data_IF_968797912236
#
_entry.id   IF_968797912236
#
_cell.length_a   1.000
_cell.length_b   1.000
_cell.length_c   1.000
_cell.angle_alpha   90.00
_cell.angle_beta   90.00
_cell.angle_gamma   90.00
#
_symmetry.space_group_name_H-M   'P 1'
#
loop_
_entity.id
_entity.type
_entity.pdbx_description
1 polymer ?
#
# COMPACT_ATOMS: atom_id res chain seq x y z
N UNK A 1 -5.06 -49.92 -23.86
CA UNK A 1 -5.83 -48.54 -24.29
C UNK A 1 -6.21 -48.78 -22.88
N UNK A 2 -5.76 -47.90 -21.93
CA UNK A 2 -6.54 -47.49 -20.87
C UNK A 2 -5.37 -46.19 -20.66
N UNK A 3 -6.72 -45.40 -20.01
CA UNK A 3 -6.47 -43.70 -19.80
C UNK A 3 -5.18 -43.12 -19.19
N UNK A 4 -4.52 -42.38 -19.42
CA UNK A 4 -3.48 -41.54 -18.71
C UNK A 4 -4.41 -40.27 -17.52
N UNK A 5 -4.08 -41.04 -16.17
CA UNK A 5 -5.09 -40.12 -15.06
C UNK A 5 -3.98 -38.68 -15.33
N UNK A 6 -4.09 -37.72 -15.44
CA UNK A 6 -3.76 -36.18 -14.97
C UNK A 6 -3.95 -36.23 -13.06
N UNK A 7 -2.98 -35.88 -12.89
CA UNK A 7 -2.74 -35.12 -11.28
C UNK A 7 -2.08 -33.77 -11.55
N UNK A 8 -2.86 -33.20 -12.25
CA UNK A 8 -2.54 -31.55 -12.24
C UNK A 8 -2.75 -31.30 -11.20
N UNK A 9 -2.34 -30.77 -10.01
CA UNK A 9 -2.38 -30.23 -8.80
C UNK A 9 -2.30 -28.30 -9.27
N UNK A 10 -3.26 -27.75 -8.98
CA UNK A 10 -3.33 -26.23 -9.80
C UNK A 10 -2.23 -25.37 -8.68
N UNK A 11 -1.62 -24.60 -9.72
CA UNK A 11 -1.47 -23.53 -8.45
C UNK A 11 -1.75 -22.39 -7.88
N UNK A 12 -1.02 -21.83 -7.23
CA UNK A 12 -1.41 -21.15 -6.04
C UNK A 12 -1.88 -20.04 -6.33
N UNK A 13 -2.43 -19.39 -7.69
CA UNK A 13 -2.91 -17.75 -7.68
C UNK A 13 -4.22 -17.49 -7.04
N UNK A 14 -4.27 -16.36 -7.01
CA UNK A 14 -5.77 -16.22 -6.25
C UNK A 14 -6.81 -15.92 -7.51
N UNK A 15 -7.65 -16.54 -7.48
CA UNK A 15 -8.85 -16.72 -8.40
C UNK A 15 -9.41 -15.32 -8.58
N UNK A 16 -8.66 -14.23 -8.13
CA UNK A 16 -9.55 -13.39 -8.21
C UNK A 16 -8.30 -12.29 -9.47
N UNK A 17 -8.73 -13.23 -11.14
CA UNK A 17 -8.48 -12.61 -12.50
C UNK A 17 -9.50 -11.22 -12.82
N UNK A 18 -9.42 -10.55 -13.62
CA UNK A 18 -9.94 -9.48 -13.76
C UNK A 18 -11.65 -8.98 -13.90
N UNK A 19 -12.35 -9.71 -12.55
CA UNK A 19 -13.89 -9.41 -12.79
C UNK A 19 -14.43 -8.10 -12.80
N UNK A 20 -13.61 -7.58 -12.18
CA UNK A 20 -14.33 -5.41 -12.49
C UNK A 20 -14.39 -5.68 -14.05
N UNK A 21 -13.60 -5.85 -14.97
CA UNK A 21 -13.94 -5.74 -15.96
C UNK A 21 -14.06 -6.72 -16.97
N UNK A 22 -14.45 -8.06 -16.31
CA UNK A 22 -15.48 -8.65 -16.83
C UNK A 22 -17.32 -8.16 -17.23
N UNK A 23 -17.35 -8.01 -15.66
CA UNK A 23 -18.45 -7.42 -16.14
C UNK A 23 -19.54 -5.95 -16.92
N UNK A 24 -17.96 -5.03 -17.36
CA UNK A 24 -18.26 -4.01 -18.10
C UNK A 24 -18.57 -4.93 -19.59
N UNK A 25 -17.56 -5.60 -19.88
CA UNK A 25 -17.47 -6.29 -21.52
C UNK A 25 -19.11 -6.96 -21.76
N UNK A 26 -19.29 -8.22 -20.39
CA UNK A 26 -20.84 -8.67 -20.62
C UNK A 26 -22.14 -8.08 -20.93
N UNK A 27 -22.23 -6.83 -19.77
CA UNK A 27 -23.22 -5.75 -19.71
C UNK A 27 -23.07 -4.84 -20.86
N UNK A 28 -22.71 -4.46 -21.85
CA UNK A 28 -21.78 -3.81 -22.70
C UNK A 28 -22.96 -4.83 -23.87
N UNK A 29 -22.38 -5.93 -23.98
CA UNK A 29 -22.68 -6.86 -25.27
C UNK A 29 -24.36 -7.06 -24.99
N UNK A 30 -24.52 -7.34 -23.52
CA UNK A 30 -25.70 -7.80 -23.31
C UNK A 30 -26.99 -6.45 -24.26
N UNK A 31 -26.29 -5.06 -23.57
CA UNK A 31 -27.22 -4.03 -23.59
C UNK A 31 -27.51 -3.78 -25.37
N UNK A 32 -26.29 -4.02 -26.18
CA UNK A 32 -26.15 -4.46 -27.32
C UNK A 32 -27.08 -5.32 -27.97
N UNK A 33 -27.08 -6.62 -27.51
CA UNK A 33 -27.97 -8.09 -27.84
C UNK A 33 -29.48 -7.30 -27.81
N UNK A 34 -29.68 -6.85 -26.65
CA UNK A 34 -31.21 -6.63 -26.64
C UNK A 34 -31.70 -5.55 -27.31
N UNK A 35 -30.48 -4.65 -27.72
CA UNK A 35 -30.74 -3.49 -29.01
C UNK A 35 -31.09 -4.46 -30.37
N UNK A 36 -30.47 -5.43 -30.98
CA UNK A 36 -30.15 -6.15 -31.79
C UNK A 36 -31.84 -6.94 -32.15
N UNK A 37 -32.14 -7.40 -31.02
CA UNK A 37 -33.42 -8.21 -30.76
C UNK A 37 -34.88 -7.12 -30.83
N UNK A 38 -35.00 -6.23 -30.24
CA UNK A 38 -35.65 -5.24 -30.62
C UNK A 38 -35.72 -4.58 -32.30
N UNK A 39 -34.64 -4.40 -32.89
CA UNK A 39 -34.58 -3.76 -33.87
C UNK A 39 -34.84 -5.30 -35.19
N UNK A 40 -34.49 -5.78 -35.04
CA UNK A 40 -35.19 -7.61 -35.50
C UNK A 40 -36.28 -7.35 -35.57
N UNK A 41 -37.38 -7.69 -34.52
CA UNK A 41 -38.17 -7.70 -34.17
C UNK A 41 -39.04 -6.66 -35.63
N UNK A 42 -38.82 -5.07 -35.55
CA UNK A 42 -38.90 -4.47 -36.25
C UNK A 42 -38.88 -4.29 -37.73
N UNK A 43 -37.89 -4.95 -37.96
CA UNK A 43 -37.35 -5.40 -39.45
C UNK A 43 -37.86 -6.88 -39.89
N UNK A 44 -38.98 -7.63 -39.24
CA UNK A 44 -39.71 -8.86 -39.73
C UNK A 44 -39.18 -10.16 -39.52
N UNK A 45 -38.40 -9.70 -37.92
CA UNK A 45 -37.29 -11.08 -37.58
C UNK A 45 -36.09 -10.73 -38.10
N UNK A 46 -35.64 -10.10 -38.93
CA UNK A 46 -34.25 -10.67 -39.12
C UNK A 46 -33.02 -9.07 -39.66
N UNK A 47 -32.00 -8.76 -39.67
CA UNK A 47 -31.13 -7.91 -39.92
C UNK A 47 -30.13 -8.44 -40.89
N UNK A 48 -29.67 -7.78 -41.91
CA UNK A 48 -28.49 -7.79 -42.78
C UNK A 48 -27.16 -7.16 -41.94
N UNK A 49 -26.18 -7.91 -42.33
CA UNK A 49 -24.80 -7.17 -42.35
C UNK A 49 -24.88 -5.96 -41.89
N UNK A 50 -25.26 -5.14 -43.03
CA UNK A 50 -25.05 -3.98 -43.35
C UNK A 50 -26.24 -3.24 -42.28
N UNK A 51 -27.24 -3.83 -41.96
CA UNK A 51 -27.20 -2.76 -40.54
C UNK A 51 -27.55 -3.33 -39.50
N UNK A 52 -26.38 -4.32 -38.83
CA UNK A 52 -26.03 -4.82 -37.42
C UNK A 52 -24.60 -3.97 -37.76
N UNK A 53 -23.89 -3.64 -38.68
CA UNK A 53 -22.67 -2.78 -38.49
C UNK A 53 -23.48 -1.33 -38.00
N UNK A 54 -24.26 -0.94 -38.97
CA UNK A 54 -24.86 0.41 -39.07
C UNK A 54 -25.41 0.74 -37.37
N UNK A 55 -26.48 -0.03 -36.98
CA UNK A 55 -26.89 -0.52 -35.46
C UNK A 55 -25.53 -0.35 -34.62
N UNK A 56 -24.43 -0.95 -34.87
CA UNK A 56 -23.14 -1.01 -33.46
C UNK A 56 -22.77 -0.01 -33.43
N UNK A 57 -23.00 1.03 -34.87
CA UNK A 57 -21.97 2.38 -34.97
C UNK A 57 -22.90 3.16 -33.92
N UNK A 58 -23.97 3.19 -34.26
CA UNK A 58 -25.43 4.27 -33.55
C UNK A 58 -25.39 4.06 -31.90
N UNK A 59 -24.82 2.81 -31.76
CA UNK A 59 -25.27 1.62 -30.08
C UNK A 59 -23.85 2.65 -29.96
N UNK A 60 -22.33 2.22 -30.17
CA UNK A 60 -21.49 2.82 -29.45
C UNK A 60 -21.43 4.86 -29.33
N UNK A 61 -21.98 5.08 -30.04
CA UNK A 61 -21.91 6.99 -29.96
C UNK A 61 -22.86 7.31 -29.06
N UNK A 62 -24.31 6.60 -28.81
CA UNK A 62 -24.96 7.20 -28.37
C UNK A 62 -24.74 6.44 -26.65
N UNK A 63 -24.46 5.38 -26.48
CA UNK A 63 -24.40 4.86 -25.11
C UNK A 63 -23.23 5.06 -24.56
N UNK A 64 -21.95 5.63 -25.29
CA UNK A 64 -20.84 5.70 -24.74
C UNK A 64 -20.59 6.89 -23.18
N UNK A 65 -21.70 7.87 -23.53
CA UNK A 65 -22.02 9.02 -22.46
C UNK A 65 -22.94 8.32 -21.20
N UNK A 66 -23.73 7.52 -21.52
CA UNK A 66 -24.72 6.62 -20.73
C UNK A 66 -23.57 5.45 -19.96
N UNK A 67 -22.72 5.41 -20.38
CA UNK A 67 -22.15 3.74 -19.61
C UNK A 67 -20.91 4.71 -19.17
N UNK A 68 -20.40 6.17 -19.27
CA UNK A 68 -19.50 6.52 -18.67
C UNK A 68 -19.34 6.49 -17.14
N UNK A 69 -19.83 6.71 -16.63
CA UNK A 69 -20.51 6.10 -15.19
C UNK A 69 -20.58 4.96 -14.74
N UNK A 70 -20.53 3.77 -15.68
CA UNK A 70 -20.29 2.28 -15.35
C UNK A 70 -18.57 1.91 -15.64
N UNK A 71 -18.37 2.47 -16.23
CA UNK A 71 -17.14 2.44 -16.50
C UNK A 71 -15.82 2.97 -15.49
N UNK A 72 -16.27 4.24 -15.39
CA UNK A 72 -15.52 4.70 -13.88
C UNK A 72 -15.86 4.24 -12.80
N UNK A 73 -17.02 3.75 -12.29
CA UNK A 73 -17.18 2.21 -11.41
C UNK A 73 -15.81 1.22 -11.73
N UNK A 74 -16.17 0.34 -12.70
CA UNK A 74 -15.13 -0.48 -12.81
C UNK A 74 -13.44 -0.36 -12.82
N UNK A 75 -13.22 1.06 -13.16
CA UNK A 75 -11.69 1.30 -13.24
C UNK A 75 -11.59 1.80 -11.75
N UNK A 76 -12.30 2.90 -11.07
CA UNK A 76 -12.28 2.46 -9.81
C UNK A 76 -11.98 1.79 -8.77
N UNK A 77 -13.10 0.54 -9.16
CA UNK A 77 -12.88 -0.90 -8.24
C UNK A 77 -11.70 -1.78 -8.82
N UNK A 78 -11.20 -1.41 -9.92
CA UNK A 78 -10.09 -2.33 -10.50
C UNK A 78 -8.61 -1.60 -10.17
N UNK A 79 -8.68 -0.20 -10.11
CA UNK A 79 -7.90 0.51 -9.55
C UNK A 79 -7.22 0.09 -7.67
N UNK A 80 -8.57 0.20 -7.14
CA UNK A 80 -8.80 0.05 -5.89
C UNK A 80 -8.17 -2.00 -5.78
N UNK A 81 -8.23 -2.97 -6.32
CA UNK A 81 -7.91 -4.31 -5.99
C UNK A 81 -6.62 -4.01 -6.59
N UNK A 82 -5.94 -3.77 -7.58
CA UNK A 82 -4.60 -3.33 -8.01
C UNK A 82 -3.92 -2.93 -6.89
N UNK A 83 -3.98 -1.48 -6.60
CA UNK A 83 -3.37 -1.19 -5.42
C UNK A 83 -3.80 -1.71 -4.13
N UNK A 84 -4.49 -2.64 -3.72
CA UNK A 84 -4.53 -3.70 -2.62
C UNK A 84 -3.24 -5.06 -2.95
N UNK A 85 -3.46 -4.80 -4.02
CA UNK A 85 -2.58 -6.32 -4.33
C UNK A 85 -1.38 -5.95 -4.68
N UNK A 86 -1.22 -4.63 -5.14
CA UNK A 86 0.59 -3.67 -4.29
C UNK A 86 0.50 -3.84 -3.10
N UNK A 87 -0.23 -3.79 -2.16
CA UNK A 87 -0.24 -3.76 -0.89
C UNK A 87 0.31 -4.78 -0.14
N UNK A 88 -0.17 -5.71 -0.67
CA UNK A 88 -0.08 -7.25 -0.33
C UNK A 88 1.09 -7.93 -1.07
N UNK A 89 1.68 -6.84 -2.02
CA UNK A 89 3.22 -7.60 -2.53
C UNK A 89 4.25 -6.50 -1.58
N UNK A 90 3.65 -5.12 -0.77
CA UNK A 90 4.34 -4.61 -0.03
C UNK A 90 4.77 -5.36 1.30
N UNK A 91 3.62 -6.25 1.58
CA UNK A 91 3.97 -7.35 3.13
C UNK A 91 4.76 -8.28 2.97
N UNK A 92 5.28 -8.52 1.23
CA UNK A 92 6.72 -8.69 0.58
C UNK A 92 8.12 -7.90 1.29
N UNK A 93 7.97 -7.21 1.21
CA UNK A 93 9.23 -6.31 1.48
C UNK A 93 9.11 -6.25 2.80
N UNK A 94 10.33 -6.96 3.37
CA UNK A 94 10.77 -7.59 4.66
C UNK A 94 10.74 -5.96 5.65
N UNK A 95 11.81 -5.12 4.90
CA UNK A 95 11.88 -3.69 5.61
C UNK A 95 11.01 -2.87 6.05
N UNK A 96 10.23 -2.61 4.81
CA UNK A 96 8.77 -1.90 4.68
C UNK A 96 7.77 -2.34 6.58
N UNK A 97 8.11 -3.23 6.40
CA UNK A 97 7.21 -4.56 7.60
C UNK A 97 7.39 -4.22 9.30
N UNK A 98 8.85 -4.22 8.88
CA UNK A 98 9.43 -4.38 10.36
C UNK A 98 9.39 -2.89 10.71
N UNK A 99 9.79 -1.64 9.82
CA UNK A 99 9.29 -0.28 9.91
C UNK A 99 7.88 -0.01 10.61
N UNK A 100 6.82 -0.31 9.59
CA UNK A 100 5.87 0.02 10.18
C UNK A 100 4.90 -0.76 11.39
N UNK A 101 5.87 -1.55 11.64
CA UNK A 101 5.67 -2.34 13.05
C UNK A 101 5.41 -1.61 14.19
N UNK A 102 6.44 -0.43 14.09
CA UNK A 102 6.70 0.82 14.77
C UNK A 102 5.43 1.46 15.72
N UNK A 103 4.74 2.12 14.16
CA UNK A 103 3.29 2.52 14.24
C UNK A 103 2.46 1.78 13.94
N UNK A 104 2.03 0.81 13.98
CA UNK A 104 1.01 -0.35 13.63
C UNK A 104 -0.33 0.55 14.59
N UNK A 105 0.41 0.22 15.87
CA UNK A 105 -0.81 0.35 16.74
C UNK A 105 -1.34 1.36 16.47
N UNK A 106 -1.23 2.53 15.66
CA UNK A 106 -2.04 3.86 15.31
C UNK A 106 -3.25 3.55 13.99
N UNK A 107 -3.16 2.37 13.77
CA UNK A 107 -4.14 2.04 12.47
C UNK A 107 -5.11 0.99 13.38
N UNK A 108 -6.32 1.01 12.69
CA UNK A 108 -7.89 0.45 13.66
C UNK A 108 -7.34 -1.22 12.89
N UNK A 109 -7.79 -2.17 14.11
CA UNK A 109 -7.65 -3.59 14.15
C UNK A 109 -8.30 -4.09 12.94
N UNK A 110 -7.49 -4.86 12.60
CA UNK A 110 -8.21 -6.09 11.30
C UNK A 110 -7.31 -7.60 11.41
N UNK A 111 -8.45 -8.74 11.29
CA UNK A 111 -7.43 -9.66 11.47
C UNK A 111 -6.66 -10.16 10.66
N UNK A 112 -5.32 -10.64 11.43
CA UNK A 112 -4.29 -10.99 10.92
C UNK A 112 -3.18 -9.89 10.78
N UNK A 113 -3.67 -8.66 11.31
CA UNK A 113 -2.36 -7.61 11.26
C UNK A 113 -1.98 -6.66 12.87
N UNK A 114 -0.86 -6.43 12.99
CA UNK A 114 -0.42 -5.30 14.26
C UNK A 114 -1.37 -3.85 14.27
N UNK A 115 -2.41 -4.34 13.64
CA UNK A 115 -3.36 -2.92 14.04
C UNK A 115 -3.85 -2.66 15.40
N UNK A 116 -3.76 -1.72 15.94
CA UNK A 116 -4.85 -1.15 17.43
C UNK A 116 -6.19 -0.88 17.68
N UNK A 117 -6.24 -0.13 18.31
CA UNK A 117 -7.22 1.03 18.69
C UNK A 117 -7.43 2.58 18.00
N UNK A 118 -6.41 2.48 16.79
CA UNK A 118 -5.91 4.02 16.37
C UNK A 118 -6.59 4.54 15.77
N UNK A 119 -6.97 5.60 14.96
CA UNK A 119 -7.84 5.91 14.00
C UNK A 119 -6.75 6.31 12.60
N UNK A 120 -5.78 5.87 12.30
CA UNK A 120 -4.95 6.48 11.38
C UNK A 120 -6.16 5.47 9.91
N UNK A 121 -5.81 6.34 9.08
CA UNK A 121 -6.46 5.18 7.85
C UNK A 121 -5.01 4.46 7.32
N UNK A 122 -4.84 3.03 7.02
CA UNK A 122 -4.03 2.70 6.18
C UNK A 122 -3.49 2.78 5.23
N UNK A 123 -4.28 3.96 4.45
CA UNK A 123 -4.38 4.76 3.21
C UNK A 123 -2.75 5.10 2.90
N UNK A 124 -2.42 5.78 4.16
CA UNK A 124 -0.52 6.31 4.49
C UNK A 124 0.50 5.20 4.05
N UNK A 125 0.05 3.90 4.29
CA UNK A 125 1.33 3.08 4.17
C UNK A 125 2.45 3.49 2.85
N UNK A 126 1.34 3.32 1.35
CA UNK A 126 2.34 3.22 0.32
C UNK A 126 2.88 4.81 0.61
N UNK A 127 2.45 5.87 0.80
CA UNK A 127 3.04 7.31 0.68
C UNK A 127 4.17 7.55 1.79
N UNK A 128 3.91 6.83 2.92
CA UNK A 128 5.42 6.98 3.71
C UNK A 128 6.24 5.79 3.41
N UNK A 129 5.96 4.64 2.70
CA UNK A 129 7.13 4.26 2.17
C UNK A 129 8.20 5.13 1.28
N UNK A 130 7.51 5.34 0.23
CA UNK A 130 7.70 6.31 -0.91
C UNK A 130 8.09 7.36 -0.07
N UNK A 131 7.93 8.20 0.76
CA UNK A 131 8.42 9.04 1.80
C UNK A 131 10.03 9.11 2.43
N UNK A 132 9.82 7.52 2.76
CA UNK A 132 11.25 6.82 3.64
C UNK A 132 11.66 6.79 2.67
N UNK A 133 11.62 5.90 1.43
CA UNK A 133 12.62 5.71 0.50
C UNK A 133 13.42 7.16 -0.18
N UNK A 134 12.66 7.64 -0.42
CA UNK A 134 13.20 9.12 -0.72
C UNK A 134 14.28 10.19 0.36
N UNK A 135 13.91 9.82 1.42
CA UNK A 135 14.72 10.48 3.04
C UNK A 135 16.19 9.94 2.58
N UNK A 136 16.03 8.29 2.44
CA UNK A 136 16.74 7.18 2.87
C UNK A 136 17.68 7.21 1.44
N UNK A 137 17.27 7.08 0.59
CA UNK A 137 17.62 6.86 -1.19
C UNK A 137 17.93 5.17 -1.02
N UNK A 138 18.02 5.40 -2.51
CA UNK A 138 17.84 3.53 -2.45
C UNK A 138 19.21 2.71 -2.09
N UNK A 139 20.47 3.12 -2.69
CA UNK A 139 21.62 2.35 -1.92
C UNK A 139 20.83 1.89 0.03
N UNK A 140 20.75 2.40 0.40
CA UNK A 140 20.29 2.40 2.06
C UNK A 140 19.55 1.58 2.12
N UNK A 141 18.42 1.93 1.41
CA UNK A 141 17.16 0.96 1.31
C UNK A 141 17.57 -0.34 0.95
N UNK A 142 18.09 -0.80 -0.25
CA UNK A 142 18.93 -2.27 -0.65
C UNK A 142 19.44 -2.72 0.61
N UNK A 143 20.28 -2.09 1.30
CA UNK A 143 21.14 -2.62 1.92
C UNK A 143 20.11 -2.85 3.23
N UNK A 144 19.24 -1.87 3.63
CA UNK A 144 18.06 -2.76 4.60
C UNK A 144 17.32 -4.21 4.22
N UNK A 145 16.88 -4.20 2.96
CA UNK A 145 16.06 -4.97 2.79
C UNK A 145 16.97 -6.20 2.30
N UNK A 146 18.07 -6.63 2.06
CA UNK A 146 19.35 -7.73 1.89
C UNK A 146 19.80 -8.05 3.65
N UNK A 147 19.60 -7.02 4.15
CA UNK A 147 19.61 -7.51 5.85
C UNK A 147 18.49 -8.05 6.25
N UNK A 148 17.36 -7.42 6.32
CA UNK A 148 15.88 -7.91 6.82
C UNK A 148 16.09 -9.55 5.60
N UNK A 149 16.39 -9.86 4.82
CA UNK A 149 16.15 -11.43 4.07
C UNK A 149 17.09 -12.07 5.03
N UNK A 150 18.27 -11.63 5.28
CA UNK A 150 19.14 -12.73 6.07
C UNK A 150 18.52 -12.84 7.78
N UNK A 151 17.90 -11.80 7.88
CA UNK A 151 16.80 -11.47 9.59
C UNK A 151 16.03 -12.55 9.14
N UNK A 152 14.98 -12.76 8.35
CA UNK A 152 13.76 -13.64 8.03
C UNK A 152 14.76 -14.88 7.85
N UNK A 153 15.58 -15.43 7.02
CA UNK A 153 15.94 -16.58 6.67
C UNK A 153 17.00 -17.26 8.13
N UNK A 154 17.40 -16.65 9.43
CA UNK A 154 17.21 -16.99 10.87
C UNK A 154 15.68 -17.21 11.32
N UNK A 155 14.79 -17.04 10.99
CA UNK A 155 13.35 -17.06 11.87
C UNK A 155 12.47 -18.01 11.25
N UNK A 156 12.89 -18.20 9.68
CA UNK A 156 12.04 -19.27 9.17
C UNK A 156 12.31 -20.45 9.62
N UNK A 157 11.13 -21.20 10.02
CA UNK A 157 10.32 -22.58 10.70
C UNK A 157 10.61 -23.56 9.09
N UNK A 158 10.68 -24.41 9.56
CA UNK A 158 11.04 -26.13 8.40
C UNK A 158 10.04 -25.88 7.22
N UNK A 159 8.55 -25.25 8.02
CA UNK A 159 7.59 -25.49 6.89
C UNK A 159 7.42 -23.91 6.30
N UNK A 160 8.47 -23.09 6.22
CA UNK A 160 8.43 -22.21 5.28
C UNK A 160 7.70 -20.97 5.65
N UNK A 161 7.26 -21.16 7.37
CA UNK A 161 6.64 -19.90 8.07
C UNK A 161 7.26 -19.51 8.56
N UNK A 162 7.24 -17.67 9.03
CA UNK A 162 7.76 -17.30 9.64
C UNK A 162 7.47 -16.60 10.83
N UNK A 163 8.39 -16.74 11.99
CA UNK A 163 7.88 -16.13 13.59
C UNK A 163 8.16 -14.61 13.70
N UNK A 164 7.24 -13.67 12.80
CA UNK A 164 6.92 -11.79 13.06
C UNK A 164 6.90 -11.56 14.71
N UNK A 165 6.62 -12.40 15.21
CA UNK A 165 7.50 -11.69 16.55
C UNK A 165 8.96 -11.81 17.34
N UNK A 166 9.16 -13.25 16.94
CA UNK A 166 10.46 -12.94 17.12
C UNK A 166 11.68 -12.68 16.08
N UNK A 167 10.95 -11.99 14.94
CA UNK A 167 11.90 -11.30 14.26
C UNK A 167 11.69 -9.58 14.55
N UNK A 168 10.46 -9.41 14.64
CA UNK A 168 10.42 -8.38 15.42
C UNK A 168 10.92 -8.12 16.98
N UNK A 169 11.41 -8.83 17.56
CA UNK A 169 12.54 -9.37 18.62
C UNK A 169 13.56 -9.40 18.67
N UNK A 170 14.26 -9.54 17.39
CA UNK A 170 15.51 -9.71 17.10
C UNK A 170 16.47 -7.98 17.14
N UNK A 171 17.31 -8.36 18.19
CA UNK A 171 17.90 -6.99 18.19
C UNK A 171 18.85 -6.67 16.58
N UNK A 172 18.84 -6.79 15.71
CA UNK A 172 19.58 -6.73 14.59
C UNK A 172 18.18 -5.91 13.76
N UNK A 173 17.32 -6.41 13.80
CA UNK A 173 16.04 -5.56 13.36
C UNK A 173 15.60 -4.34 13.91
N UNK A 174 15.86 -3.96 15.21
CA UNK A 174 15.71 -2.91 16.12
C UNK A 174 16.53 -2.08 15.41
N UNK A 175 18.16 -2.45 15.63
CA UNK A 175 19.06 -1.07 15.29
C UNK A 175 19.10 -0.75 14.12
N UNK A 176 18.71 -2.35 12.48
CA UNK A 176 18.76 -1.23 11.35
C UNK A 176 17.06 -0.40 11.17
N UNK A 177 16.56 -0.95 12.01
CA UNK A 177 15.24 0.31 11.72
C UNK A 177 16.08 1.64 12.14
N UNK A 178 16.69 1.96 13.82
CA UNK A 178 16.99 2.87 14.38
C UNK A 178 18.17 3.43 12.90
N UNK A 179 19.03 2.65 12.70
CA UNK A 179 20.01 3.22 11.47
C UNK A 179 19.42 3.86 10.55
N UNK A 180 18.22 3.53 9.46
CA UNK A 180 17.22 4.03 9.11
C UNK A 180 16.70 5.58 9.24
N UNK A 181 16.04 5.40 10.65
CA UNK A 181 15.75 6.55 11.70
C UNK A 181 16.59 8.09 12.02
N UNK A 182 18.02 7.18 12.12
CA UNK A 182 19.06 8.49 12.27
C UNK A 182 19.14 8.76 11.05
N UNK A 183 19.09 8.45 9.78
CA UNK A 183 19.56 9.33 8.20
C UNK A 183 18.07 9.86 8.55
N UNK A 184 17.21 9.57 8.32
CA UNK A 184 15.70 10.38 8.49
C UNK A 184 15.80 11.28 8.79
N UNK A 185 15.77 11.09 10.46
CA UNK A 185 15.82 12.22 11.37
C UNK A 185 16.92 13.74 10.76
N UNK A 186 18.05 12.92 10.17
CA UNK A 186 18.85 14.54 9.43
C UNK A 186 18.29 14.80 8.31
N UNK A 187 17.58 14.41 7.65
CA UNK A 187 16.67 15.05 6.69
C UNK A 187 16.06 16.36 6.77
N UNK A 188 15.47 16.56 8.24
CA UNK A 188 14.68 17.55 8.98
C UNK A 188 15.31 18.65 9.64
N UNK A 189 16.57 19.01 9.32
CA UNK A 189 17.27 20.34 8.75
C UNK A 189 16.09 21.66 8.65
N UNK A 190 15.31 21.25 8.47
CA UNK A 190 14.01 22.63 7.95
C UNK A 190 12.81 21.50 8.14
N UNK A 191 12.71 21.47 9.74
CA UNK A 191 11.82 20.55 10.29
C UNK A 191 10.27 21.23 9.58
N UNK A 192 9.96 22.00 9.73
CA UNK A 192 8.82 22.62 9.24
C UNK A 192 7.88 22.02 7.64
N UNK A 193 9.23 22.89 7.00
CA UNK A 193 9.54 22.28 5.40
C UNK A 193 9.04 20.99 4.91
N UNK A 194 10.29 20.40 5.68
CA UNK A 194 10.27 18.61 5.26
C UNK A 194 8.75 18.43 5.86
N UNK A 195 8.21 18.54 7.27
CA UNK A 195 7.14 18.18 7.58
C UNK A 195 5.94 18.17 6.23
N UNK A 196 5.85 19.26 6.11
CA UNK A 196 5.19 19.51 4.75
C UNK A 196 5.29 19.26 3.90
N UNK A 197 6.47 18.88 2.99
CA UNK A 197 6.72 17.81 2.03
C UNK A 197 6.75 16.45 2.26
N UNK A 198 6.65 15.88 3.26
CA UNK A 198 6.00 14.75 3.73
C UNK A 198 5.04 14.34 3.75
N UNK A 199 4.11 15.02 4.20
CA UNK A 199 2.83 15.46 4.55
C UNK A 199 2.30 14.68 3.26
N UNK A 200 2.43 15.66 2.11
CA UNK A 200 1.85 16.05 0.55
C UNK A 200 2.40 14.68 0.05
N UNK A 201 3.88 14.18 0.21
CA UNK A 201 4.09 13.05 -0.21
C UNK A 201 3.08 11.63 0.00
N UNK A 202 2.68 11.76 0.94
CA UNK A 202 1.85 10.19 2.35
C UNK A 202 0.33 11.08 1.29
N UNK A 203 -0.36 12.17 1.20
CA UNK A 203 -1.58 12.94 1.13
C UNK A 203 -1.74 12.08 -0.16
N UNK A 204 -0.64 12.52 -1.70
CA UNK A 204 -0.59 12.51 -2.56
C UNK A 204 -0.63 11.05 -3.11
N UNK A 205 -0.34 9.84 -2.28
CA UNK A 205 -0.02 8.65 -2.84
C UNK A 205 -0.87 8.07 -1.92
N UNK A 206 -2.01 8.35 -1.13
CA UNK A 206 -3.09 7.43 -0.43
C UNK A 206 -3.85 6.80 -1.50
N UNK A 207 -4.09 5.51 -0.76
CA UNK A 207 -4.37 4.24 -1.81
C UNK A 207 -5.97 5.08 -1.67
N UNK A 208 -6.65 4.25 -3.29
CA UNK A 208 -7.90 4.75 -3.30
C UNK A 208 -8.74 4.05 -2.77
N UNK A 209 -9.85 4.73 -1.91
CA UNK A 209 -11.09 4.48 -1.05
C UNK A 209 -12.35 4.03 -2.04
N UNK A 210 -13.21 3.06 -1.46
CA UNK A 210 -14.14 3.25 -1.92
C UNK A 210 -15.04 4.33 -1.31
N UNK A 211 -16.21 4.43 -1.95
CA UNK A 211 -16.72 5.69 -2.12
C UNK A 211 -18.16 5.54 -0.61
N UNK A 212 -17.93 6.16 0.42
CA UNK A 212 -18.52 6.02 1.64
C UNK A 212 -18.06 5.55 2.59
N UNK A 213 -16.80 4.93 2.30
CA UNK A 213 -16.01 4.69 3.30
C UNK A 213 -16.05 5.67 4.71
N UNK A 214 -15.59 5.12 5.54
CA UNK A 214 -15.42 5.94 6.90
C UNK A 214 -13.78 6.82 6.59
N UNK A 215 -12.75 6.36 6.41
CA UNK A 215 -11.73 7.42 5.60
C UNK A 215 -11.85 7.38 4.61
N UNK A 216 -12.56 7.79 3.89
CA UNK A 216 -12.71 8.33 2.24
C UNK A 216 -12.12 9.87 2.23
N UNK A 217 -12.35 11.21 3.51
CA UNK A 217 -11.77 11.89 3.35
C UNK A 217 -10.50 12.28 4.18
N UNK A 218 -9.81 11.19 4.86
CA UNK A 218 -9.04 11.28 5.18
C UNK A 218 -7.86 11.64 4.71
N UNK A 219 -7.25 12.94 5.12
CA UNK A 219 -5.79 12.98 5.29
C UNK A 219 -4.85 13.29 6.25
N UNK A 220 -3.59 12.92 6.25
CA UNK A 220 -2.33 13.58 6.88
C UNK A 220 -2.34 14.72 7.16
N UNK A 221 -3.09 14.70 8.32
CA UNK A 221 -2.97 16.52 8.91
C UNK A 221 -1.48 16.29 9.76
N UNK A 222 -1.37 17.61 10.75
CA UNK A 222 -0.20 17.91 11.79
C UNK A 222 -0.37 16.92 13.28
N UNK A 223 -1.02 16.87 13.04
CA UNK A 223 -1.65 15.95 14.51
C UNK A 223 -0.90 14.82 13.81
N UNK A 224 -1.53 13.99 12.84
CA UNK A 224 -1.79 12.87 12.08
C UNK A 224 -0.22 12.39 12.12
N UNK A 225 0.74 13.37 11.34
CA UNK A 225 2.03 13.55 11.27
C UNK A 225 3.05 13.43 12.86
N UNK A 226 2.52 13.81 13.39
CA UNK A 226 2.98 14.38 14.91
C UNK A 226 3.18 12.85 15.50
N UNK A 227 1.72 11.89 15.58
CA UNK A 227 1.64 10.61 16.23
C UNK A 227 2.05 9.54 15.41
N UNK A 228 2.44 10.01 14.16
CA UNK A 228 3.40 8.88 13.28
C UNK A 228 4.60 8.83 13.43
N UNK A 229 5.32 9.96 13.42
CA UNK A 229 6.57 10.42 13.95
C UNK A 229 6.73 9.81 15.36
N UNK A 230 6.38 9.75 16.53
CA UNK A 230 6.46 10.02 17.63
C UNK A 230 6.42 8.27 17.71
N UNK A 231 5.44 7.70 16.88
CA UNK A 231 5.06 6.45 17.41
C UNK A 231 6.81 5.60 16.68
N UNK A 232 6.75 6.27 15.59
CA UNK A 232 7.87 5.71 14.54
C UNK A 232 9.48 5.70 15.11
N UNK A 233 9.91 6.96 15.83
CA UNK A 233 10.66 6.96 16.67
C UNK A 233 10.92 7.03 18.30
N UNK A 234 10.02 6.41 18.98
CA UNK A 234 9.43 5.92 20.38
C UNK A 234 10.69 5.41 20.85
N UNK A 235 11.17 4.13 20.00
CA UNK A 235 12.29 3.28 20.76
C UNK A 235 13.31 3.40 20.50
N UNK A 236 13.89 4.85 19.15
CA UNK A 236 15.12 5.10 19.30
C UNK A 236 15.05 6.10 20.29
N UNK A 237 14.14 6.91 20.60
CA UNK A 237 14.53 7.87 21.52
C UNK A 237 14.60 7.19 22.61
N UNK A 238 13.80 6.15 23.16
CA UNK A 238 14.47 5.26 24.08
C UNK A 238 15.90 4.69 24.28
N UNK A 239 16.04 4.18 23.47
CA UNK A 239 17.78 3.65 23.34
C UNK A 239 18.59 4.64 23.18
N UNK A 240 18.31 5.83 22.79
CA UNK A 240 18.96 7.08 23.36
C UNK A 240 19.21 7.66 24.48
N UNK A 241 18.20 7.47 24.89
CA UNK A 241 18.13 7.77 26.47
C UNK A 241 18.42 6.92 27.63
N UNK A 242 18.75 5.89 27.10
CA UNK A 242 19.19 4.40 27.79
C UNK A 242 20.54 4.58 27.92
N UNK A 243 20.95 4.48 26.70
CA UNK A 243 22.54 4.94 26.88
C UNK A 243 23.41 5.76 25.71
N UNK A 244 23.26 7.11 26.27
CA UNK A 244 23.52 8.53 25.40
C UNK A 244 25.13 8.16 25.04
N UNK A 245 26.08 7.46 25.57
CA UNK A 245 27.47 7.51 25.37
C UNK A 245 27.87 6.51 24.14
N UNK A 246 27.25 5.57 23.87
CA UNK A 246 26.58 4.76 23.24
C UNK A 246 26.58 4.87 21.69
N UNK A 247 25.47 5.87 22.13
CA UNK A 247 25.01 6.27 20.87
C UNK A 247 25.91 7.33 19.92
N UNK A 248 26.47 8.36 21.01
CA UNK A 248 27.53 9.75 20.22
C UNK A 248 28.75 8.64 19.95
N UNK A 249 29.17 7.64 20.40
CA UNK A 249 30.47 6.90 20.26
C UNK A 249 30.12 6.14 18.41
N UNK A 250 28.89 5.38 18.73
CA UNK A 250 28.25 5.19 17.30
C UNK A 250 28.08 5.87 16.05
N UNK A 251 27.34 7.21 16.44
CA UNK A 251 26.88 8.20 15.56
C UNK A 251 27.55 9.54 15.39
N UNK A 252 28.68 9.67 16.08
CA UNK A 252 29.23 10.91 16.41
C UNK A 252 28.26 12.11 17.72
N UNK A 253 29.04 13.15 17.74
CA UNK A 253 28.12 14.21 18.70
C UNK A 253 27.13 14.96 18.10
N UNK A 254 27.65 15.54 16.74
CA UNK A 254 27.19 16.43 15.91
C UNK A 254 25.50 15.51 15.50
N UNK A 255 25.44 14.12 14.96
CA UNK A 255 24.74 13.33 14.76
C UNK A 255 23.24 13.32 16.00
N UNK A 256 24.19 13.06 17.21
CA UNK A 256 23.33 12.56 18.68
C UNK A 256 22.48 14.47 19.03
N UNK A 257 22.86 15.08 18.66
CA UNK A 257 22.44 16.59 19.10
C UNK A 257 21.90 16.34 17.81
N UNK A 258 21.87 16.48 16.63
CA UNK A 258 20.50 16.68 15.55
C UNK A 258 19.38 16.36 16.05
N UNK A 259 19.44 14.64 16.41
CA UNK A 259 18.66 13.67 16.52
C UNK A 259 17.65 14.43 17.90
N UNK A 260 18.57 14.49 18.78
CA UNK A 260 17.51 15.18 19.89
C UNK A 260 17.07 16.17 19.98
N UNK A 261 17.52 17.20 19.03
CA UNK A 261 16.28 18.30 18.62
C UNK A 261 15.49 18.09 17.37
N UNK A 262 15.39 17.08 16.61
CA UNK A 262 14.23 16.26 15.96
C UNK A 262 13.32 15.98 17.24
N UNK A 263 13.83 15.19 17.92
CA UNK A 263 13.13 14.33 18.71
C UNK A 263 12.21 15.64 19.77
N UNK A 264 13.05 16.97 20.11
CA UNK A 264 12.16 17.52 20.97
C UNK A 264 11.11 18.77 20.23
N UNK A 265 11.32 19.05 18.66
CA UNK A 265 10.58 19.30 17.79
C UNK A 265 9.29 18.40 17.89
N UNK A 266 9.34 16.87 17.60
CA UNK A 266 8.09 16.27 17.81
C UNK A 266 7.58 16.22 18.75
N UNK A 267 7.80 16.48 19.97
CA UNK A 267 7.11 16.33 21.75
C UNK A 267 6.57 17.61 21.57
N UNK A 268 6.96 19.03 20.87
CA UNK A 268 6.27 20.10 21.42
C UNK A 268 5.17 20.68 19.73
N UNK A 269 5.20 19.77 19.01
CA UNK A 269 4.32 19.81 18.04
C UNK A 269 2.98 19.09 17.91
#
# INVERSE_FOLDING_TARGET
>A
MTPLGGTGEPPPYSKAGPRCCESVGATMVGHFVTRLEVEAGKAGGSLSAAQIRALAQRFVAAEQSRFKGYYQRAFDECTIAREALLLESARKMPFDRILIRRFAHLFPARTGDDGGSGIMSRRIIPGFNLAIGKMIGPALYQQCDQTCEAILSRHTAPDGSLDWAAIYADPQAKALVNEALVVVAGTFSSFDKRRIWFSDMVNANLTPVRRGASDESFRLGESGFAALMRALFADLAAALRANPAGARAKWGDATVTALAEFLRRLEGA
#
